data_IF_124237075846
#
_entry.id   IF_124237075846
#
_cell.length_a   1.000
_cell.length_b   1.000
_cell.length_c   1.000
_cell.angle_alpha   90.00
_cell.angle_beta   90.00
_cell.angle_gamma   90.00
#
_symmetry.space_group_name_H-M   'P 1'
#
loop_
_entity.id
_entity.type
_entity.pdbx_description
1 polymer ?
#
# COMPACT_ATOMS: atom_id res chain seq x y z
N UNK A 1 2.93 -26.72 -29.46
CA UNK A 1 2.25 -27.15 -28.64
C UNK A 1 1.32 -25.66 -28.16
N UNK A 2 0.36 -25.33 -28.42
CA UNK A 2 -0.50 -24.49 -28.20
C UNK A 2 -0.76 -24.06 -26.60
N UNK A 3 -0.08 -23.09 -26.00
CA UNK A 3 -0.47 -22.51 -24.67
C UNK A 3 -1.72 -21.23 -25.16
N UNK A 4 -2.70 -22.67 -24.38
CA UNK A 4 -3.84 -21.55 -23.89
C UNK A 4 -4.30 -20.94 -22.70
N UNK A 5 -3.85 -19.87 -22.74
CA UNK A 5 -3.63 -18.86 -21.72
C UNK A 5 -4.80 -17.48 -21.84
N UNK A 6 -6.06 -17.94 -21.72
CA UNK A 6 -7.10 -16.58 -22.00
C UNK A 6 -6.51 -15.31 -21.36
N UNK A 7 -5.94 -14.84 -21.98
CA UNK A 7 -6.26 -13.10 -21.80
C UNK A 7 -7.71 -13.04 -21.82
N UNK A 8 -8.07 -12.70 -20.41
CA UNK A 8 -9.45 -11.58 -20.58
C UNK A 8 -8.81 -10.11 -20.68
N UNK A 9 -8.71 -9.32 -21.98
CA UNK A 9 -8.20 -7.99 -22.29
C UNK A 9 -9.98 -7.59 -21.61
N UNK A 10 -9.85 -6.87 -20.03
CA UNK A 10 -10.98 -6.28 -19.43
C UNK A 10 -10.01 -5.62 -18.44
N UNK A 11 -8.85 -5.02 -18.23
CA UNK A 11 -8.37 -4.55 -17.25
C UNK A 11 -8.97 -3.15 -17.13
N UNK A 12 -9.79 -2.54 -16.78
CA UNK A 12 -9.65 -1.24 -17.05
C UNK A 12 -8.50 -0.47 -16.30
N UNK A 13 -8.04 0.17 -16.81
CA UNK A 13 -7.14 1.59 -16.02
C UNK A 13 -8.07 1.78 -14.67
N UNK A 14 -7.32 1.58 -13.56
CA UNK A 14 -8.34 2.61 -12.28
C UNK A 14 -8.25 3.96 -12.76
N UNK A 15 -9.78 4.35 -12.63
CA UNK A 15 -9.82 5.48 -12.54
C UNK A 15 -8.76 6.19 -11.55
N UNK A 16 -8.32 7.37 -12.25
CA UNK A 16 -7.37 8.60 -11.78
C UNK A 16 -8.05 8.39 -10.29
N UNK A 17 -6.70 8.59 -9.19
CA UNK A 17 -7.60 8.04 -7.96
C UNK A 17 -8.22 9.27 -7.59
N UNK A 18 -9.18 9.15 -7.41
CA UNK A 18 -10.16 10.45 -7.06
C UNK A 18 -9.49 10.66 -5.51
N UNK A 19 -9.00 12.20 -6.06
CA UNK A 19 -8.40 12.94 -4.71
C UNK A 19 -8.88 12.34 -3.90
N UNK A 20 -7.84 11.73 -2.81
CA UNK A 20 -7.80 11.54 -1.41
C UNK A 20 -8.84 12.33 -0.91
N UNK A 21 -9.84 12.53 -0.15
CA UNK A 21 -10.50 13.17 0.45
C UNK A 21 -9.98 13.99 1.39
N UNK A 22 -9.71 15.10 1.59
CA UNK A 22 -8.54 16.04 2.42
C UNK A 22 -8.10 15.85 3.67
N UNK A 23 -8.79 14.58 4.14
CA UNK A 23 -8.59 14.18 5.51
C UNK A 23 -8.58 12.38 5.42
N UNK A 24 -8.21 11.71 4.62
CA UNK A 24 -7.82 10.15 4.83
C UNK A 24 -7.51 9.50 5.59
N UNK A 25 -8.26 9.72 6.94
CA UNK A 25 -7.85 8.49 7.63
C UNK A 25 -8.46 7.19 7.58
N UNK A 26 -7.89 6.70 6.50
CA UNK A 26 -8.12 5.24 5.94
C UNK A 26 -8.35 3.99 7.27
N UNK A 27 -7.14 4.35 8.03
CA UNK A 27 -7.32 3.31 9.10
C UNK A 27 -8.24 3.41 10.56
N UNK A 28 -8.46 4.72 10.85
CA UNK A 28 -9.70 5.15 11.62
C UNK A 28 -11.04 4.68 11.20
N UNK A 29 -11.66 4.57 10.01
CA UNK A 29 -12.42 3.97 9.05
C UNK A 29 -12.40 3.01 8.78
N UNK A 30 -11.47 1.76 8.55
CA UNK A 30 -11.40 0.59 8.66
C UNK A 30 -11.90 0.22 9.94
N UNK A 31 -11.33 0.83 10.86
CA UNK A 31 -11.63 0.16 12.31
C UNK A 31 -13.38 0.54 12.18
N UNK A 32 -13.82 1.69 12.17
CA UNK A 32 -15.12 1.89 12.79
C UNK A 32 -15.73 0.63 11.62
N UNK A 33 -15.93 0.84 10.58
CA UNK A 33 -16.32 0.14 9.30
C UNK A 33 -16.26 -1.76 9.82
N UNK A 34 -15.49 -2.24 10.58
CA UNK A 34 -14.94 -3.41 10.69
C UNK A 34 -15.69 -3.51 12.69
N UNK A 35 -15.39 -2.78 13.25
CA UNK A 35 -15.74 -2.77 14.69
C UNK A 35 -17.23 -2.67 15.19
N UNK A 36 -17.19 -1.05 14.94
CA UNK A 36 -18.71 -0.52 15.55
C UNK A 36 -19.72 -0.90 14.26
N UNK A 37 -19.49 -0.91 13.38
CA UNK A 37 -20.65 -1.10 12.05
C UNK A 37 -20.85 -2.70 11.63
N UNK A 38 -19.82 -3.73 11.88
CA UNK A 38 -19.86 -5.34 12.22
C UNK A 38 -19.47 -5.25 10.22
N UNK A 39 -18.77 -4.55 9.68
CA UNK A 39 -18.69 -4.71 8.26
C UNK A 39 -17.29 -5.05 7.77
N UNK A 40 -16.83 -5.94 8.30
CA UNK A 40 -15.46 -6.40 7.92
C UNK A 40 -14.67 -6.60 6.51
N UNK A 41 -15.93 -6.81 5.51
CA UNK A 41 -15.69 -6.54 3.88
C UNK A 41 -15.12 -5.15 3.55
N UNK A 42 -16.12 -4.16 3.88
CA UNK A 42 -15.79 -3.30 3.78
C UNK A 42 -14.87 -1.73 4.14
N UNK A 43 -14.41 -2.51 5.94
CA UNK A 43 -13.46 -1.99 6.40
C UNK A 43 -12.03 -2.88 5.97
N UNK A 44 -11.87 -3.79 5.03
CA UNK A 44 -10.59 -4.23 4.57
C UNK A 44 -10.68 -3.95 3.31
N UNK A 45 -11.67 -3.52 2.98
CA UNK A 45 -11.33 -2.35 1.43
C UNK A 45 -10.73 -1.23 1.62
N UNK A 46 -11.34 -0.96 2.67
CA UNK A 46 -10.51 1.12 3.54
C UNK A 46 -9.27 0.82 3.71
N UNK A 47 -8.90 -0.28 4.03
CA UNK A 47 -8.06 -0.57 4.25
C UNK A 47 -6.72 -0.67 3.65
N UNK A 48 -7.14 -1.49 2.57
CA UNK A 48 -6.37 -1.62 1.18
C UNK A 48 -6.02 -0.66 0.19
N UNK A 49 -7.57 0.21 0.61
CA UNK A 49 -7.25 1.25 -0.64
C UNK A 49 -6.19 2.38 -0.06
N UNK A 50 -6.29 2.24 1.51
CA UNK A 50 -5.23 2.99 2.21
C UNK A 50 -3.61 2.87 1.56
N UNK A 51 -3.39 2.00 1.45
CA UNK A 51 -2.15 0.91 1.25
C UNK A 51 -1.96 1.21 0.18
N UNK A 52 -2.70 1.06 -0.46
CA UNK A 52 -2.52 1.16 -2.29
C UNK A 52 -2.25 2.80 -2.78
N UNK A 53 -3.04 3.51 -1.73
CA UNK A 53 -2.93 5.50 -1.53
C UNK A 53 -1.53 5.83 -1.53
N UNK A 54 -1.00 5.40 0.38
CA UNK A 54 0.18 5.49 0.75
C UNK A 54 1.49 4.99 -0.11
N UNK A 55 1.30 3.86 -0.88
CA UNK A 55 2.29 2.91 -1.48
C UNK A 55 2.32 4.11 -2.90
N UNK A 56 1.41 4.54 -3.29
CA UNK A 56 1.81 4.90 -4.77
C UNK A 56 2.30 6.19 -4.36
N UNK A 57 2.29 7.08 -3.26
CA UNK A 57 2.45 8.42 -3.23
C UNK A 57 3.98 8.25 -2.63
N UNK A 58 4.52 6.66 -2.31
CA UNK A 58 5.91 6.67 -1.72
C UNK A 58 6.79 6.40 -3.21
N UNK A 59 5.90 5.57 -4.11
CA UNK A 59 6.40 5.01 -5.31
C UNK A 59 6.82 6.20 -5.97
N UNK A 60 5.48 7.47 -6.23
CA UNK A 60 5.63 8.57 -6.73
C UNK A 60 7.09 9.40 -6.61
N UNK A 61 7.15 9.42 -5.63
CA UNK A 61 8.36 10.40 -4.82
C UNK A 61 9.55 9.33 -4.68
N UNK A 62 9.87 8.30 -5.08
CA UNK A 62 10.61 7.32 -5.31
C UNK A 62 11.21 7.31 -6.82
N UNK A 63 9.91 8.03 -7.51
CA UNK A 63 10.48 7.91 -8.67
C UNK A 63 11.87 8.29 -9.52
N UNK A 64 12.73 9.08 -9.04
CA UNK A 64 14.14 9.48 -9.51
C UNK A 64 15.36 8.52 -9.32
N UNK A 65 14.82 7.64 -8.09
CA UNK A 65 16.67 7.21 -7.55
C UNK A 65 16.77 6.24 -8.54
N UNK A 66 17.94 6.30 -8.89
CA UNK A 66 18.66 4.84 -9.57
C UNK A 66 18.63 3.84 -9.09
N UNK A 67 18.19 2.61 -9.79
CA UNK A 67 18.53 1.27 -9.11
C UNK A 67 19.76 0.88 -8.20
N UNK A 68 20.42 1.55 -8.81
CA UNK A 68 22.50 1.35 -7.90
C UNK A 68 22.22 1.92 -6.46
N UNK A 69 21.37 2.29 -5.96
CA UNK A 69 21.10 2.73 -5.04
C UNK A 69 19.91 2.32 -4.02
N UNK A 70 19.14 1.58 -4.38
CA UNK A 70 18.33 0.75 -3.99
C UNK A 70 18.91 0.24 -2.42
N UNK A 71 20.07 -0.44 -1.83
CA UNK A 71 20.16 -0.17 -0.50
C UNK A 71 20.31 0.40 -0.01
N UNK A 72 20.61 1.79 -0.22
CA UNK A 72 20.42 2.63 0.41
C UNK A 72 18.89 3.41 0.84
N UNK A 73 17.84 2.98 0.03
CA UNK A 73 16.62 3.02 0.44
C UNK A 73 16.20 2.02 1.68
N UNK A 74 16.62 0.82 1.03
CA UNK A 74 15.93 0.43 2.09
C UNK A 74 16.65 0.04 3.47
N UNK A 75 17.81 0.99 3.74
CA UNK A 75 18.63 1.06 4.65
C UNK A 75 17.97 2.69 5.58
N UNK A 76 17.15 3.18 4.52
CA UNK A 76 16.61 4.52 5.15
C UNK A 76 15.26 4.28 5.83
N UNK A 77 14.53 3.47 4.44
CA UNK A 77 13.26 3.00 4.81
C UNK A 77 12.59 2.23 6.20
N UNK A 78 14.07 1.41 6.70
CA UNK A 78 13.45 0.42 7.94
C UNK A 78 14.32 1.62 9.03
N UNK A 79 15.34 2.68 8.95
CA UNK A 79 15.31 3.66 9.76
C UNK A 79 14.35 4.25 10.17
N UNK A 80 13.28 4.60 9.36
CA UNK A 80 12.03 5.24 9.55
C UNK A 80 11.29 4.67 10.22
N UNK A 81 10.55 3.29 9.61
CA UNK A 81 10.05 2.46 10.72
C UNK A 81 10.15 2.58 11.88
N UNK A 82 11.97 1.77 11.82
CA UNK A 82 12.03 1.82 13.62
C UNK A 82 11.35 3.06 14.35
N UNK A 83 12.11 4.45 13.87
CA UNK A 83 11.73 5.87 14.54
C UNK A 83 10.27 5.46 14.58
N UNK A 84 9.47 5.41 13.99
CA UNK A 84 8.38 5.54 14.03
C UNK A 84 7.42 4.56 15.15
N UNK A 85 7.77 3.43 15.20
CA UNK A 85 7.59 2.37 15.97
C UNK A 85 7.93 2.81 17.42
N UNK A 86 9.26 3.54 17.53
CA UNK A 86 9.80 3.97 18.72
C UNK A 86 9.31 4.99 19.33
N UNK A 87 8.48 5.88 18.43
CA UNK A 87 7.66 7.56 18.68
C UNK A 87 6.49 6.95 19.37
N UNK A 88 5.81 5.78 18.76
CA UNK A 88 4.44 5.54 18.69
C UNK A 88 4.46 4.25 18.96
N UNK A 89 4.51 3.42 20.03
CA UNK A 89 4.58 2.17 20.25
C UNK A 89 3.03 1.37 20.24
N UNK A 90 1.66 2.16 20.14
CA UNK A 90 0.65 2.05 20.09
C UNK A 90 0.53 1.46 18.51
N UNK A 91 0.77 2.68 17.91
CA UNK A 91 0.96 2.32 16.67
C UNK A 91 1.85 1.36 15.84
N UNK A 92 3.12 0.89 16.47
CA UNK A 92 3.89 0.04 16.21
C UNK A 92 2.94 -1.68 16.48
N UNK A 93 2.36 -1.49 17.73
CA UNK A 93 2.05 -3.15 17.72
C UNK A 93 0.50 -3.18 16.97
N UNK A 94 -0.15 -2.10 16.34
CA UNK A 94 -1.22 -2.16 15.44
C UNK A 94 -0.48 -2.43 14.52
N UNK A 95 0.43 -1.91 13.60
CA UNK A 95 1.21 -2.32 12.73
C UNK A 95 1.07 -4.25 12.62
N UNK A 96 1.86 -4.76 13.73
CA UNK A 96 2.05 -5.90 13.93
C UNK A 96 0.82 -6.99 13.85
N UNK A 97 -0.13 -6.39 14.22
CA UNK A 97 -1.84 -7.32 13.92
C UNK A 97 -2.05 -7.00 12.31
N UNK A 98 -1.73 -5.63 12.17
CA UNK A 98 -2.45 -5.89 10.38
C UNK A 98 -1.41 -6.76 9.67
N UNK A 99 -0.04 -6.38 9.49
CA UNK A 99 0.42 -7.65 8.78
C UNK A 99 0.12 -9.15 9.21
N UNK A 100 0.10 -9.34 10.11
CA UNK A 100 -0.75 -10.65 10.29
C UNK A 100 -1.85 -10.92 9.34
N UNK A 101 -2.62 -10.29 9.06
CA UNK A 101 -3.92 -10.24 8.57
C UNK A 101 -4.06 -10.09 7.65
N UNK A 102 -3.47 -8.83 6.67
CA UNK A 102 -3.28 -8.48 5.26
C UNK A 102 -1.85 -8.96 4.40
N UNK A 103 -1.99 -9.50 3.83
CA UNK A 103 -1.06 -9.54 2.63
C UNK A 103 -1.25 -8.39 1.61
N UNK A 104 -0.15 -7.92 1.78
CA UNK A 104 0.51 -6.82 0.80
C UNK A 104 0.32 -7.53 -0.97
N UNK A 105 -0.42 -6.76 -2.04
CA UNK A 105 -0.30 -7.31 -2.96
C UNK A 105 1.28 -6.95 -3.60
N UNK A 106 1.77 -8.32 -4.60
CA UNK A 106 3.14 -7.81 -5.06
C UNK A 106 3.71 -6.21 -5.26
N UNK A 107 4.33 -5.98 -4.76
CA UNK A 107 5.11 -4.23 -5.48
C UNK A 107 5.65 -4.73 -6.71
N UNK A 108 5.19 -4.66 -8.12
CA UNK A 108 5.69 -4.44 -8.71
C UNK A 108 6.38 -2.82 -8.69
N UNK A 109 7.43 -2.59 -8.49
CA UNK A 109 8.58 -1.43 -8.45
C UNK A 109 8.49 -1.81 -10.57
N UNK A 110 7.49 -0.85 -11.04
CA UNK A 110 8.01 -0.78 -12.40
C UNK A 110 9.35 -0.29 -12.23
N UNK A 111 10.15 -1.58 -13.05
CA UNK A 111 11.05 -1.05 -13.99
C UNK A 111 10.96 0.17 -15.32
N UNK A 112 11.35 1.37 -14.86
CA UNK A 112 11.23 2.47 -15.96
C UNK A 112 11.90 1.84 -16.69
N UNK A 113 11.41 1.09 -17.67
CA UNK A 113 11.47 0.74 -19.00
C UNK A 113 10.14 1.51 -20.35
N UNK A 114 11.16 2.36 -20.85
CA UNK A 114 10.68 3.47 -22.32
C UNK A 114 10.45 4.82 -21.63
N UNK A 115 11.26 5.60 -21.54
CA UNK A 115 11.23 6.08 -23.32
C UNK A 115 12.50 6.22 -23.51
#
# INVERSE_FOLDING_TARGET
MKNNFPFRPHWKKPEEPKAAPETSQYLPRAVELTVEQHKPEEGLRVLLEGFAHYFNCTAEALGPYPLADTAMLIVLYTHIAASLSYQDPAAAKMAEQIEKVVKLPPVDFYAASKK
#
